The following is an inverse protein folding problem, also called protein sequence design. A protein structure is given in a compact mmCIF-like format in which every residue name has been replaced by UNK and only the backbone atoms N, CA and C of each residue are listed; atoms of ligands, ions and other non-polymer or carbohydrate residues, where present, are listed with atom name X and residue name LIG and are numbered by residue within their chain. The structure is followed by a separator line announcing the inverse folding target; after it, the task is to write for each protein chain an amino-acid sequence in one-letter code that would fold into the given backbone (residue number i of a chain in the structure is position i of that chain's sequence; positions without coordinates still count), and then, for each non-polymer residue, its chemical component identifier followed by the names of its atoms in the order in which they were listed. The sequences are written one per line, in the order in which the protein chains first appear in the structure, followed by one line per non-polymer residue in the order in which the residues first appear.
data_IF_662320812839
#
_entry.id   IF_662320812839
#
_cell.length_a   1.000
_cell.length_b   1.000
_cell.length_c   1.000
_cell.angle_alpha   90.00
_cell.angle_beta   90.00
_cell.angle_gamma   90.00
#
_symmetry.space_group_name_H-M   'P 1'
#
loop_
_entity.id
_entity.type
_entity.pdbx_description
1 polymer ?
#
# COMPACT_ATOMS: atom_id res chain seq x y z
N UNK A 1 -12.30 -0.08 9.09
CA UNK A 1 -10.80 -0.45 9.91
C UNK A 1 -10.21 1.17 9.95
N UNK A 2 -9.36 1.27 10.02
CA UNK A 2 -8.50 2.55 10.20
C UNK A 2 -7.40 2.05 9.41
N UNK A 3 -7.13 0.80 9.74
CA UNK A 3 -5.80 0.21 8.32
C UNK A 3 -5.72 -0.98 8.39
N UNK A 4 -5.42 -0.97 7.14
CA UNK A 4 -5.25 -2.97 7.00
C UNK A 4 -4.10 -3.22 6.82
N UNK A 5 -3.54 -4.73 6.85
CA UNK A 5 -2.01 -5.21 6.49
C UNK A 5 -1.94 -5.90 5.09
N UNK A 6 -1.15 -5.35 4.35
CA UNK A 6 -1.04 -6.10 2.85
C UNK A 6 -0.21 -6.72 2.69
N UNK A 7 0.65 -6.65 3.48
CA UNK A 7 1.63 -8.16 3.62
C UNK A 7 3.08 -7.65 4.83
N UNK A 8 3.61 -8.83 4.67
CA UNK A 8 5.11 -8.68 5.87
C UNK A 8 5.89 -7.78 5.14
N UNK A 9 7.17 -6.66 5.53
CA UNK A 9 7.68 -6.01 5.17
C UNK A 9 9.02 -6.35 4.40
N UNK A 10 9.12 -8.31 4.56
CA UNK A 10 10.27 -8.52 3.95
C UNK A 10 9.38 -9.33 2.62
N UNK A 11 8.21 -8.79 2.15
CA UNK A 11 7.67 -9.24 1.10
C UNK A 11 7.77 -8.31 -0.37
N UNK A 12 8.09 -7.39 -0.10
CA UNK A 12 8.76 -6.27 -1.13
C UNK A 12 9.22 -5.15 -0.15
N UNK A 13 10.26 -5.04 -1.28
CA UNK A 13 11.10 -3.42 -1.29
C UNK A 13 9.93 -2.39 -1.47
N UNK A 14 9.67 -1.55 -0.54
CA UNK A 14 8.21 -0.62 -0.20
C UNK A 14 8.81 0.43 -1.34
N UNK A 15 10.45 1.24 -1.37
CA UNK A 15 10.83 2.03 -1.83
C UNK A 15 11.17 1.90 -3.04
N UNK A 16 11.24 0.77 -3.43
CA UNK A 16 11.72 0.02 -5.15
C UNK A 16 10.44 -0.14 -5.46
N UNK A 17 9.15 -0.51 -4.99
CA UNK A 17 8.27 -1.38 -5.53
C UNK A 17 7.37 0.78 -5.80
N UNK A 18 7.45 1.35 -5.15
CA UNK A 18 6.39 2.68 -4.96
C UNK A 18 7.40 3.51 -5.87
N UNK A 19 8.59 3.76 -6.16
CA UNK A 19 9.63 4.56 -6.94
C UNK A 19 9.76 3.74 -8.45
N UNK A 20 9.32 2.52 -8.12
CA UNK A 20 10.10 1.91 -9.73
C UNK A 20 9.55 2.02 -10.55
N UNK A 21 8.34 2.78 -11.19
CA UNK A 21 7.85 2.69 -12.18
C UNK A 21 6.51 2.11 -12.39
N UNK A 22 5.95 2.58 -11.26
CA UNK A 22 4.23 2.00 -11.17
C UNK A 22 3.66 3.63 -12.13
N UNK A 23 2.43 3.17 -12.49
CA UNK A 23 1.94 3.88 -13.00
C UNK A 23 1.31 5.07 -12.45
N UNK A 24 0.75 4.78 -11.33
CA UNK A 24 0.55 6.32 -10.48
C UNK A 24 1.78 6.88 -9.53
N UNK A 25 1.66 7.75 -9.30
CA UNK A 25 2.81 8.68 -8.72
C UNK A 25 2.86 8.75 -7.18
N UNK A 26 3.81 8.13 -6.12
CA UNK A 26 3.61 8.21 -4.91
C UNK A 26 4.92 9.27 -4.45
N UNK A 27 4.39 9.62 -3.59
CA UNK A 27 5.07 10.54 -2.84
C UNK A 27 5.42 10.39 -1.31
N UNK A 28 6.79 10.21 -0.37
CA UNK A 28 7.30 9.83 0.54
C UNK A 28 8.66 9.33 0.92
N UNK A 29 8.89 8.85 1.82
CA UNK A 29 9.96 8.33 2.43
C UNK A 29 10.37 6.57 2.52
N UNK A 30 11.09 5.96 2.65
CA UNK A 30 11.17 5.07 2.89
C UNK A 30 10.34 3.94 3.56
N UNK A 31 9.55 4.67 4.39
CA UNK A 31 8.93 3.90 5.46
C UNK A 31 7.44 4.76 5.24
N UNK A 32 6.96 5.35 4.45
CA UNK A 32 5.33 5.68 4.46
C UNK A 32 5.63 6.53 3.15
N UNK A 33 4.52 6.13 1.87
CA UNK A 33 4.72 6.39 1.10
C UNK A 33 2.76 7.02 0.48
N UNK A 34 2.05 7.95 0.31
CA UNK A 34 1.08 8.46 -0.28
C UNK A 34 0.73 8.75 -1.55
N UNK A 35 -0.32 8.01 -2.17
CA UNK A 35 -0.42 8.04 -3.45
C UNK A 35 -2.22 7.83 -3.72
N UNK A 36 -2.63 8.00 -4.66
CA UNK A 36 -4.13 7.80 -4.99
C UNK A 36 -4.36 6.76 -6.61
N UNK A 37 -5.13 6.10 -6.16
CA UNK A 37 -5.84 4.92 -7.06
C UNK A 37 -6.99 4.86 -6.74
N UNK A 38 -7.63 4.95 -8.23
CA UNK A 38 -9.04 5.26 -8.14
C UNK A 38 -9.75 6.20 -7.52
N UNK A 39 -9.35 7.30 -7.55
CA UNK A 39 -9.84 8.31 -6.51
C UNK A 39 -10.19 8.64 -5.23
N UNK A 40 -8.96 7.43 -4.82
CA UNK A 40 -8.70 7.30 -3.26
C UNK A 40 -7.36 7.73 -2.75
N UNK A 41 -6.93 8.53 -1.76
CA UNK A 41 -5.74 8.57 -1.33
C UNK A 41 -5.58 7.71 -0.39
N UNK A 42 -4.74 6.95 -0.08
CA UNK A 42 -3.97 5.78 -0.18
C UNK A 42 -2.44 6.03 0.71
N UNK A 43 -2.54 5.91 1.63
CA UNK A 43 -1.02 5.90 2.66
C UNK A 43 -0.62 4.45 2.62
N UNK A 44 0.78 3.76 1.97
CA UNK A 44 1.38 3.13 2.54
C UNK A 44 2.39 2.85 3.43
N UNK A 45 2.74 2.21 4.53
CA UNK A 45 3.56 2.33 5.38
C UNK A 45 4.05 1.40 5.98
N UNK A 46 5.09 1.39 6.68
CA UNK A 46 5.65 0.22 6.80
C UNK A 46 5.66 0.24 8.83
N UNK A 47 4.85 -0.86 9.59
CA UNK A 47 5.07 -0.35 10.81
C UNK A 47 5.73 -2.40 11.20
N UNK A 48 6.73 -1.77 11.92
CA UNK A 48 7.51 -3.29 12.15
C UNK A 48 7.69 -3.95 11.25
N UNK A 49 7.03 -5.12 10.73
CA UNK A 49 7.45 -6.26 10.05
C UNK A 49 6.50 -6.33 9.13
N UNK A 50 5.44 -5.17 9.24
CA UNK A 50 4.36 -5.77 8.52
C UNK A 50 4.33 -3.84 7.37
N UNK A 51 3.76 -4.38 6.26
CA UNK A 51 3.34 -3.02 5.18
C UNK A 51 1.86 -3.29 5.88
N UNK A 52 1.03 -1.80 5.68
CA UNK A 52 -0.30 -1.31 6.34
C UNK A 52 0.00 -0.23 5.48
N UNK A 53 -1.80 -0.13 5.10
CA UNK A 53 -2.19 0.68 4.31
C UNK A 53 -3.42 1.28 5.28
N UNK A 54 -3.63 2.84 4.61
CA UNK A 54 -4.89 3.76 5.26
C UNK A 54 -5.45 4.06 4.00
N UNK A 55 -6.62 5.21 4.22
CA UNK A 55 -7.36 5.27 3.26
C UNK A 55 -7.10 7.18 3.76
N UNK A 56 -6.81 8.26 3.63
CA UNK A 56 -6.95 9.36 3.66
C UNK A 56 -8.30 9.98 4.85
N UNK A 57 -9.00 9.87 3.80
CA UNK A 57 -10.47 10.91 4.05
C UNK A 57 -11.65 9.73 4.59
N UNK A 58 -11.47 8.62 4.46
CA UNK A 58 -12.31 7.40 4.89
C UNK A 58 -11.97 6.23 5.55
N UNK A 59 -12.73 5.20 5.88
CA UNK A 59 -12.02 4.00 6.83
C UNK A 59 -11.63 2.99 5.04
N UNK A 60 -10.61 2.43 5.39
CA UNK A 60 -10.32 1.29 4.26
C UNK A 60 -11.09 0.00 4.98
N UNK A 61 -11.45 -0.80 3.83
CA UNK A 61 -12.10 -1.61 4.15
C UNK A 61 -11.51 -2.61 3.28
N UNK A 62 -11.92 -4.04 3.36
CA UNK A 62 -10.84 -5.83 2.45
C UNK A 62 -11.22 -4.98 0.63
N UNK A 63 -12.04 -4.83 0.32
CA UNK A 63 -12.06 -4.21 -1.19
C UNK A 63 -10.82 -3.58 -1.66
N UNK A 64 -10.76 -2.31 -0.44
CA UNK A 64 -9.01 -1.14 -0.50
C UNK A 64 -8.03 -2.30 -0.71
N UNK A 65 -8.05 -3.00 0.23
CA UNK A 65 -7.11 -4.13 0.30
C UNK A 65 -6.96 -4.86 -0.89
N UNK A 66 -8.10 -5.61 -1.29
CA UNK A 66 -7.40 -6.36 -2.61
C UNK A 66 -6.92 -5.46 -3.74
N UNK A 67 -7.29 -3.94 -3.73
CA UNK A 67 -7.12 -3.21 -5.09
C UNK A 67 -5.82 -3.02 -4.89
N UNK A 68 -5.02 -2.53 -3.57
CA UNK A 68 -3.76 -2.32 -3.20
C UNK A 68 -2.80 -3.54 -3.41
N UNK A 69 -3.20 -4.49 -2.83
CA UNK A 69 -2.40 -6.04 -3.20
C UNK A 69 -2.33 -6.16 -4.56
N UNK A 70 -3.46 -5.83 -5.24
CA UNK A 70 -3.23 -6.40 -7.00
C UNK A 70 -2.68 -5.36 -7.60
N UNK A 71 -2.62 -4.03 -7.10
CA UNK A 71 -1.91 -2.98 -7.94
C UNK A 71 -0.54 -3.15 -7.30
N UNK A 72 0.09 -3.25 -6.28
CA UNK A 72 1.58 -3.60 -5.89
C UNK A 72 2.02 -4.98 -6.28
N UNK A 73 0.98 -5.87 -6.77
CA UNK A 73 1.32 -6.92 -7.90
C UNK A 73 1.58 -8.29 -6.80
N UNK A 74 1.29 -8.09 -5.30
CA UNK A 74 1.38 -9.08 -4.93
C UNK A 74 0.63 -10.03 -4.55
N UNK A 75 1.43 -11.72 -4.73
CA UNK A 75 0.52 -12.38 -5.06
C UNK A 75 -0.12 -13.38 -3.64
N UNK A 76 -1.35 -13.29 -3.53
CA UNK A 76 -1.93 -13.93 -2.13
C UNK A 76 -2.58 -15.39 -2.52
N UNK A 77 -1.50 -15.87 -2.54
CA UNK A 77 -1.41 -17.65 -3.08
C UNK A 77 -2.22 -18.07 -1.39
N UNK A 78 -3.21 -18.03 -0.57
CA UNK A 78 -3.37 -18.80 -0.22
C UNK A 78 -3.13 -20.42 -0.01
#
# INVERSE_FOLDING_TARGET
MDKVTICKSETIDLKSTLDGGQAFRWHGTEDSYRGVIENKVYIIFREGNLINAKCMNSQIDRGDLLKIQRYLGIDFNL
#
